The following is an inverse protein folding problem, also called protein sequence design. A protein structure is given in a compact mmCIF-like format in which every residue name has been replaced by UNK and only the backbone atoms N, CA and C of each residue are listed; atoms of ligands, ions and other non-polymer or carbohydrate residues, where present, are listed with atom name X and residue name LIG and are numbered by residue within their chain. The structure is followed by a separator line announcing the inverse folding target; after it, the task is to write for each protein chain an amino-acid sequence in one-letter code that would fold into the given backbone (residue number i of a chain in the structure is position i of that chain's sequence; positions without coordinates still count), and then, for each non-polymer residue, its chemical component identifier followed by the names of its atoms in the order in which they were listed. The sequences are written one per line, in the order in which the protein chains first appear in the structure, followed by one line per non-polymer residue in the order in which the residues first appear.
data_IF_190030050096
#
_entry.id   IF_190030050096
#
_cell.length_a   1.000
_cell.length_b   1.000
_cell.length_c   1.000
_cell.angle_alpha   90.00
_cell.angle_beta   90.00
_cell.angle_gamma   90.00
#
_symmetry.space_group_name_H-M   'P 1'
#
loop_
_entity.id
_entity.type
_entity.pdbx_description
1 polymer ?
#
# COMPACT_ATOMS: atom_id res chain seq x y z
N UNK A 1 33.44 -4.42 19.56
CA UNK A 1 32.82 -3.32 20.08
C UNK A 1 33.72 -2.30 20.63
N UNK A 2 34.40 -1.41 19.74
CA UNK A 2 35.18 -0.21 19.73
C UNK A 2 34.13 0.97 20.18
N UNK A 3 34.37 1.74 21.06
CA UNK A 3 33.64 2.92 21.33
C UNK A 3 33.90 4.02 20.10
N UNK A 4 34.91 3.56 18.85
CA UNK A 4 34.31 4.87 17.90
C UNK A 4 32.90 4.08 16.81
N UNK A 5 32.94 2.55 16.75
CA UNK A 5 32.14 1.89 16.28
C UNK A 5 30.67 2.34 16.90
N UNK A 6 30.67 2.02 18.33
CA UNK A 6 29.32 2.34 18.61
C UNK A 6 28.44 3.56 18.53
N UNK A 7 29.64 5.11 18.33
CA UNK A 7 29.54 6.39 18.28
C UNK A 7 29.30 6.32 16.48
N UNK A 8 30.04 5.84 16.13
CA UNK A 8 29.39 5.51 14.08
C UNK A 8 27.88 5.11 14.03
N UNK A 9 27.84 4.04 14.64
CA UNK A 9 26.48 3.51 14.66
C UNK A 9 25.11 4.00 15.69
N UNK A 10 25.62 5.10 16.36
CA UNK A 10 24.63 5.97 17.05
C UNK A 10 23.61 6.69 15.77
N UNK A 11 24.94 7.67 15.08
CA UNK A 11 25.08 8.31 14.35
C UNK A 11 24.42 8.28 13.29
N UNK A 12 24.58 6.99 12.53
CA UNK A 12 23.90 6.05 11.68
C UNK A 12 22.13 5.81 12.13
N UNK A 13 22.13 5.32 12.97
CA UNK A 13 20.93 5.02 13.57
C UNK A 13 20.12 6.80 13.63
N UNK A 14 20.08 7.66 13.82
CA UNK A 14 19.88 9.15 13.65
C UNK A 14 19.76 9.40 12.85
N UNK A 15 20.36 9.59 12.00
CA UNK A 15 20.41 9.77 10.57
C UNK A 15 19.19 8.89 9.82
N UNK A 16 19.13 7.67 9.79
CA UNK A 16 17.89 7.04 9.15
C UNK A 16 16.51 7.35 9.83
N UNK A 17 16.26 7.36 11.27
CA UNK A 17 15.27 7.67 11.95
C UNK A 17 14.90 9.15 11.37
N UNK A 18 16.23 10.18 11.33
CA UNK A 18 15.74 11.36 10.65
C UNK A 18 14.89 11.34 9.02
N UNK A 19 15.37 10.35 8.05
CA UNK A 19 14.96 10.29 6.94
C UNK A 19 13.65 9.44 6.87
N UNK A 20 13.17 8.60 7.68
CA UNK A 20 11.78 8.48 8.17
C UNK A 20 11.14 9.16 8.21
N UNK A 21 11.34 9.70 9.34
CA UNK A 21 10.52 10.97 9.84
C UNK A 21 10.40 11.60 8.57
N UNK A 22 11.42 12.37 7.94
CA UNK A 22 10.93 13.56 6.91
C UNK A 22 10.02 12.55 5.58
N UNK A 23 10.41 11.42 5.07
CA UNK A 23 9.93 10.74 4.25
C UNK A 23 8.37 10.37 5.10
N UNK A 24 7.77 9.97 5.85
CA UNK A 24 6.89 10.24 6.70
C UNK A 24 6.11 11.58 6.59
N UNK A 25 6.47 12.98 7.17
CA UNK A 25 5.93 14.21 7.06
C UNK A 25 6.03 14.63 5.76
N UNK A 26 6.40 14.48 4.52
CA UNK A 26 5.94 14.57 3.02
C UNK A 26 5.06 13.68 2.65
N UNK A 27 5.11 12.36 2.47
CA UNK A 27 3.47 11.59 2.39
C UNK A 27 2.35 12.13 3.09
N UNK A 28 2.48 12.58 4.61
CA UNK A 28 1.17 12.76 5.45
C UNK A 28 0.39 14.41 4.36
N UNK A 29 1.70 15.26 4.28
CA UNK A 29 1.70 16.98 3.12
C UNK A 29 0.63 16.02 2.29
N UNK A 30 1.40 15.42 1.49
CA UNK A 30 0.80 14.75 0.38
C UNK A 30 -0.19 14.04 -0.22
N UNK A 31 -0.87 13.85 0.67
CA UNK A 31 -2.12 12.87 1.28
C UNK A 31 -3.45 14.02 1.58
N UNK A 32 -2.84 14.95 2.50
CA UNK A 32 -3.61 16.13 2.70
C UNK A 32 -3.85 16.89 1.62
N UNK A 33 -2.62 17.12 0.76
CA UNK A 33 -3.06 17.88 -0.03
C UNK A 33 -4.07 17.08 -1.47
N UNK A 34 -4.06 15.79 -1.56
CA UNK A 34 -4.75 14.78 -2.35
C UNK A 34 -6.34 15.01 -2.04
N UNK A 35 -6.48 14.77 -0.14
CA UNK A 35 -7.60 14.82 0.44
C UNK A 35 -8.41 16.57 -0.48
N UNK A 36 -7.85 17.12 0.30
CA UNK A 36 -8.41 18.73 -0.20
C UNK A 36 -9.11 18.94 -1.50
N UNK A 37 -8.01 18.25 -2.31
CA UNK A 37 -8.20 17.78 -3.93
C UNK A 37 -9.39 17.44 -4.30
N UNK A 38 -9.60 16.24 -3.49
CA UNK A 38 -11.13 14.95 -3.78
C UNK A 38 -11.93 15.93 -3.31
N UNK A 39 -12.05 16.69 -1.73
CA UNK A 39 -13.49 17.27 -1.53
C UNK A 39 -13.71 18.20 -2.41
N UNK A 40 -12.80 18.81 -2.94
CA UNK A 40 -12.85 20.19 -3.58
C UNK A 40 -13.67 19.60 -5.31
N UNK A 41 -13.00 19.42 -5.83
CA UNK A 41 -13.26 18.98 -7.67
C UNK A 41 -12.67 17.73 -7.84
N UNK A 42 -13.34 16.43 -8.08
CA UNK A 42 -12.90 15.48 -8.03
C UNK A 42 -12.29 15.31 -9.61
N UNK A 43 -12.14 16.00 -10.50
CA UNK A 43 -11.96 16.37 -11.75
C UNK A 43 -10.55 16.82 -11.88
N UNK A 44 -9.93 17.49 -10.66
CA UNK A 44 -8.63 18.29 -10.95
C UNK A 44 -7.83 17.51 -9.74
N UNK A 45 -7.98 15.96 -9.77
CA UNK A 45 -6.90 14.61 -9.04
C UNK A 45 -5.69 15.39 -9.72
N UNK A 46 -4.38 15.10 -9.58
CA UNK A 46 -3.33 15.14 -9.77
C UNK A 46 -3.05 13.45 -10.08
N UNK A 47 -2.43 13.03 -11.45
CA UNK A 47 -2.20 11.52 -11.62
C UNK A 47 -1.08 11.35 -10.81
N UNK A 48 -1.34 9.91 -10.65
CA UNK A 48 -0.77 9.45 -9.73
C UNK A 48 1.31 9.88 -10.29
N UNK A 49 1.61 9.93 -11.28
CA UNK A 49 2.73 10.30 -11.83
C UNK A 49 3.52 11.89 -11.25
N UNK A 50 2.31 12.46 -11.08
CA UNK A 50 2.67 14.05 -11.00
C UNK A 50 2.59 14.04 -9.71
N UNK A 51 1.94 13.32 -8.58
CA UNK A 51 1.98 12.98 -7.02
C UNK A 51 3.59 12.56 -6.59
N UNK A 52 3.39 11.46 -7.72
CA UNK A 52 4.93 10.79 -6.97
C UNK A 52 6.10 10.66 -8.16
N UNK A 53 7.00 11.52 -8.32
CA UNK A 53 7.88 11.54 -9.03
C UNK A 53 8.87 10.26 -9.20
N UNK A 54 8.83 9.71 -7.73
CA UNK A 54 9.96 8.51 -7.45
C UNK A 54 9.39 7.54 -8.30
N UNK A 55 7.96 7.30 -9.38
CA UNK A 55 7.41 6.40 -10.02
C UNK A 55 7.93 6.35 -11.07
N UNK A 56 8.51 7.55 -11.96
CA UNK A 56 9.02 7.53 -12.93
C UNK A 56 10.51 7.16 -13.09
N UNK A 57 10.95 7.34 -12.36
CA UNK A 57 12.51 6.66 -12.26
C UNK A 57 12.48 4.64 -12.13
N UNK A 58 11.34 4.33 -11.68
CA UNK A 58 10.64 3.10 -12.29
C UNK A 58 9.93 2.22 -13.17
N UNK A 59 9.68 3.19 -13.77
CA UNK A 59 8.62 3.31 -14.95
C UNK A 59 9.69 2.26 -16.54
N UNK A 60 10.25 2.93 -16.14
CA UNK A 60 11.95 2.79 -17.66
C UNK A 60 12.36 1.32 -17.51
N UNK A 61 12.09 0.86 -15.98
CA UNK A 61 12.83 -0.81 -15.21
C UNK A 61 11.74 -1.12 -15.73
N UNK A 62 10.95 -1.54 -15.76
CA UNK A 62 9.18 -1.95 -15.62
C UNK A 62 8.51 -2.44 -16.85
N UNK A 63 8.76 -2.20 -18.22
CA UNK A 63 8.81 -2.40 -19.39
C UNK A 63 8.28 -3.99 -19.61
N UNK A 64 9.09 -5.21 -18.71
CA UNK A 64 8.52 -6.60 -18.48
C UNK A 64 7.36 -7.27 -17.80
N UNK A 65 6.98 -6.92 -16.64
CA UNK A 65 5.81 -7.13 -15.81
C UNK A 65 4.62 -7.44 -16.27
N UNK A 66 4.71 -8.76 -17.22
CA UNK A 66 2.88 -9.51 -17.71
C UNK A 66 1.92 -8.96 -16.74
N UNK A 67 0.83 -9.02 -17.00
CA UNK A 67 -0.29 -8.47 -16.23
C UNK A 67 -0.42 -9.81 -15.18
N UNK A 68 0.08 -9.63 -13.91
CA UNK A 68 -0.22 -10.67 -13.02
C UNK A 68 -1.54 -10.50 -12.17
N UNK A 69 -2.78 -11.38 -12.41
CA UNK A 69 -3.71 -11.21 -11.55
C UNK A 69 -3.95 -10.38 -10.45
N UNK A 70 -4.41 -9.38 -9.73
CA UNK A 70 -3.95 -8.31 -8.67
C UNK A 70 -4.31 -9.15 -7.52
N UNK A 71 -3.50 -9.54 -6.58
CA UNK A 71 -3.90 -10.60 -5.56
C UNK A 71 -4.97 -10.75 -4.70
N UNK A 72 -5.63 -9.36 -4.58
CA UNK A 72 -7.16 -9.47 -4.30
C UNK A 72 -8.30 -9.85 -4.57
N UNK A 73 -8.02 -10.18 -6.03
CA UNK A 73 -9.23 -10.63 -6.91
C UNK A 73 -8.91 -12.51 -6.60
N UNK A 74 -8.36 -12.91 -6.28
CA UNK A 74 -8.28 -14.23 -5.72
C UNK A 74 -8.53 -14.71 -4.52
N UNK A 75 -8.29 -13.78 -3.60
CA UNK A 75 -8.68 -13.69 -2.35
C UNK A 75 -10.17 -13.32 -2.24
N UNK A 76 -10.53 -12.35 -3.32
CA UNK A 76 -12.29 -12.66 -3.50
C UNK A 76 -13.02 -13.88 -3.71
N UNK A 77 -12.38 -14.44 -4.85
CA UNK A 77 -12.74 -15.70 -5.59
C UNK A 77 -12.93 -16.79 -3.95
N UNK A 78 -11.86 -16.48 -3.41
CA UNK A 78 -11.98 -17.38 -2.38
C UNK A 78 -12.88 -17.33 -1.25
N UNK A 79 -13.04 -16.17 -0.73
CA UNK A 79 -14.01 -15.84 0.48
C UNK A 79 -15.58 -16.30 -0.70
N UNK A 80 -15.53 -15.76 -1.54
CA UNK A 80 -16.60 -16.45 -2.18
C UNK A 80 -17.33 -17.67 -1.86
N UNK A 81 -16.41 -18.38 -2.37
CA UNK A 81 -16.58 -20.28 -2.46
C UNK A 81 -16.90 -20.20 -0.78
N UNK A 82 -16.10 -20.05 0.16
CA UNK A 82 -16.17 -20.29 1.24
C UNK A 82 -17.91 -19.85 1.73
N UNK A 83 -18.18 -18.67 1.46
CA UNK A 83 -19.84 -18.31 2.01
C UNK A 83 -20.73 -18.73 1.44
N UNK A 84 -20.17 -19.51 -0.18
CA UNK A 84 -21.38 -20.23 -0.12
C UNK A 84 -21.56 -21.99 0.38
N UNK A 85 -20.41 -22.00 0.81
CA UNK A 85 -20.20 -23.86 1.60
C UNK A 85 -20.58 -23.58 2.68
N UNK A 86 -20.51 -22.44 3.40
CA UNK A 86 -21.31 -21.97 4.71
C UNK A 86 -23.19 -21.83 4.19
N UNK A 87 -23.17 -21.10 3.90
CA UNK A 87 -24.66 -21.05 3.38
C UNK A 87 -25.52 -22.39 2.65
N UNK A 88 -24.47 -23.11 1.93
CA UNK A 88 -24.91 -24.74 1.76
C UNK A 88 -25.04 -25.53 3.05
N UNK A 89 -24.09 -25.42 3.70
CA UNK A 89 -24.01 -26.00 5.20
C UNK A 89 -25.25 -25.91 6.04
N UNK A 90 -25.52 -24.54 5.85
CA UNK A 90 -26.43 -24.12 6.72
C UNK A 90 -28.12 -24.42 6.44
N UNK A 91 -28.28 -24.52 4.90
CA UNK A 91 -29.63 -25.34 4.03
C UNK A 91 -29.57 -26.75 4.13
N UNK A 92 -28.31 -27.31 4.67
CA UNK A 92 -28.60 -28.91 4.60
C UNK A 92 -28.57 -29.42 6.20
N UNK A 93 -28.38 -28.36 7.20
CA UNK A 93 -28.82 -28.49 8.48
C UNK A 93 -29.74 -28.08 8.84
N UNK A 94 -30.47 -27.18 8.16
CA UNK A 94 -32.56 -26.37 8.28
C UNK A 94 -33.39 -27.34 7.72
N UNK A 95 -32.90 -28.86 6.90
CA UNK A 95 -33.76 -29.67 6.85
C UNK A 95 -34.14 -30.52 7.76
N UNK A 96 -34.16 -30.75 8.80
CA UNK A 96 -34.38 -31.79 9.70
C UNK A 96 -34.96 -31.20 10.89
N UNK A 97 -36.67 -31.50 10.91
CA UNK A 97 -37.88 -30.92 11.98
C UNK A 97 -37.62 -29.49 12.54
#
# INVERSE_FOLDING_TARGET
MDFGEIMTQISANEKRRLEDLRAKAYMDHRLSEMMAFAFNDPAKMPKVEEAYPFVKDNLDQTNERSEEEPDWKKDQIIFMQQAQKIKQFNKDKGGGN
#
